data_IF_938032280876
#
_entry.id   IF_938032280876
#
_cell.length_a   1.000
_cell.length_b   1.000
_cell.length_c   1.000
_cell.angle_alpha   90.00
_cell.angle_beta   90.00
_cell.angle_gamma   90.00
#
_symmetry.space_group_name_H-M   'P 1'
#
loop_
_entity.id
_entity.type
_entity.pdbx_description
1 polymer ?
#
# COMPACT_ATOMS: atom_id res chain seq x y z
N UNK A 1 15.21 6.64 -15.45
CA UNK A 1 14.86 6.90 -13.79
C UNK A 1 14.00 5.48 -13.52
N UNK A 2 14.27 5.20 -12.88
CA UNK A 2 13.64 3.75 -12.80
C UNK A 2 12.03 3.64 -11.77
N UNK A 3 11.52 3.01 -12.07
CA UNK A 3 9.94 3.08 -12.35
C UNK A 3 10.24 1.97 -11.00
N UNK A 4 9.23 2.21 -9.91
CA UNK A 4 9.15 1.50 -8.57
C UNK A 4 7.94 0.55 -8.86
N UNK A 5 6.24 1.48 -9.55
CA UNK A 5 5.28 0.40 -9.24
C UNK A 5 5.10 -0.49 -10.73
N UNK A 6 4.79 -1.85 -10.56
CA UNK A 6 4.59 -3.02 -11.57
C UNK A 6 3.42 -2.46 -12.47
N UNK A 7 3.34 -2.38 -13.22
CA UNK A 7 2.23 -3.31 -14.57
C UNK A 7 1.75 -3.98 -14.48
N UNK A 8 2.40 -5.11 -13.94
CA UNK A 8 1.64 -6.48 -13.99
C UNK A 8 1.54 -6.66 -12.67
N UNK A 9 1.80 -6.11 -11.43
CA UNK A 9 1.34 -6.68 -10.53
C UNK A 9 0.51 -5.44 -10.26
N UNK A 10 -0.79 -5.10 -10.91
CA UNK A 10 -1.92 -3.84 -10.95
C UNK A 10 -2.82 -4.46 -10.72
N UNK A 11 -3.63 -3.57 -9.98
CA UNK A 11 -5.15 -4.27 -9.93
C UNK A 11 -5.71 -3.03 -11.33
N UNK A 12 -6.33 -3.48 -11.98
CA UNK A 12 -7.06 -2.63 -13.13
C UNK A 12 -7.50 -1.35 -13.14
N UNK A 13 -8.27 -1.08 -11.77
CA UNK A 13 -8.90 -0.13 -11.03
C UNK A 13 -7.76 1.25 -10.80
N UNK A 14 -6.63 1.17 -10.20
CA UNK A 14 -5.40 1.68 -10.17
C UNK A 14 -4.60 2.38 -11.48
N UNK A 15 -4.68 3.64 -11.47
CA UNK A 15 -3.96 4.62 -12.27
C UNK A 15 -2.48 4.77 -11.75
N UNK A 16 -1.41 4.46 -12.74
CA UNK A 16 -0.07 4.71 -12.57
C UNK A 16 -0.10 6.24 -13.06
N UNK A 17 1.30 7.06 -12.75
CA UNK A 17 1.67 8.22 -13.17
C UNK A 17 3.03 7.62 -14.40
N UNK A 18 3.08 8.19 -15.74
CA UNK A 18 3.73 7.62 -16.62
C UNK A 18 5.57 7.61 -15.94
N UNK A 19 5.44 8.52 -14.60
CA UNK A 19 6.98 8.17 -14.40
C UNK A 19 6.81 6.63 -13.49
N UNK A 20 5.86 5.96 -13.26
CA UNK A 20 4.97 4.74 -12.26
C UNK A 20 5.85 4.88 -11.15
N UNK A 21 5.89 6.20 -10.70
CA UNK A 21 6.53 6.57 -8.93
C UNK A 21 5.52 6.85 -8.11
N UNK A 22 4.19 7.18 -8.67
CA UNK A 22 2.95 7.48 -8.23
C UNK A 22 1.46 6.42 -8.60
N UNK A 23 0.65 6.08 -7.64
CA UNK A 23 -0.22 5.24 -8.03
C UNK A 23 -1.43 5.89 -6.95
N UNK A 24 -2.98 6.32 -8.02
CA UNK A 24 -4.17 6.87 -7.41
C UNK A 24 -5.37 5.91 -7.46
N UNK A 25 -6.03 5.58 -6.85
CA UNK A 25 -7.19 4.81 -6.89
C UNK A 25 -8.40 5.52 -6.69
N UNK A 26 -10.03 5.12 -7.11
CA UNK A 26 -10.62 5.94 -7.16
C UNK A 26 -12.37 4.90 -6.90
N UNK A 27 -11.82 3.78 -6.81
CA UNK A 27 -13.09 2.69 -6.79
C UNK A 27 -12.63 1.73 -5.63
N UNK A 28 -12.90 1.40 -4.16
CA UNK A 28 -12.55 0.86 -3.28
C UNK A 28 -11.43 0.70 -3.08
N UNK A 29 -11.34 -0.34 -2.41
CA UNK A 29 -9.84 -0.87 -2.30
C UNK A 29 -8.92 -1.74 -3.22
N UNK A 30 -7.99 -1.61 -3.77
CA UNK A 30 -6.86 -2.80 -4.38
C UNK A 30 -5.25 -2.29 -4.54
N UNK A 31 -4.57 -3.13 -4.62
CA UNK A 31 -3.32 -3.09 -4.08
C UNK A 31 -2.63 -2.85 -5.74
N UNK A 32 -1.39 -2.24 -5.75
CA UNK A 32 -0.50 -2.87 -6.83
C UNK A 32 1.11 -3.01 -5.59
N UNK A 33 1.76 -3.45 -6.52
CA UNK A 33 3.50 -3.77 -5.64
C UNK A 33 4.75 -3.21 -6.73
N UNK A 34 5.42 -3.22 -6.27
CA UNK A 34 6.89 -2.86 -6.77
C UNK A 34 7.64 -3.92 -7.74
N UNK A 35 8.42 -3.04 -8.70
CA UNK A 35 9.00 -3.98 -9.40
C UNK A 35 9.74 -4.92 -9.10
N UNK A 36 10.63 -4.94 -7.72
CA UNK A 36 11.44 -5.21 -7.00
C UNK A 36 10.73 -6.34 -5.57
N UNK A 37 11.69 -7.26 -5.53
CA UNK A 37 10.91 -8.64 -4.47
C UNK A 37 12.21 -8.11 -3.25
N UNK A 38 11.81 -8.88 -2.40
CA UNK A 38 12.82 -9.14 -1.23
C UNK A 38 13.03 -10.34 -0.66
N UNK A 39 13.69 -11.33 -1.25
CA UNK A 39 14.12 -12.52 -0.64
C UNK A 39 15.24 -12.80 1.00
N UNK A 40 16.08 -11.90 1.12
CA UNK A 40 16.73 -11.93 2.38
C UNK A 40 17.15 -10.77 2.38
N UNK A 41 18.00 -10.37 3.82
CA UNK A 41 18.64 -9.48 4.42
C UNK A 41 17.66 -8.04 5.09
N UNK A 42 18.73 -6.83 5.22
CA UNK A 42 17.73 -6.30 5.82
C UNK A 42 17.48 -4.82 4.67
N UNK A 43 16.19 -4.26 4.76
CA UNK A 43 15.73 -3.48 3.56
C UNK A 43 14.59 -2.40 4.12
N UNK A 44 14.94 -0.81 3.77
CA UNK A 44 13.54 -0.37 3.82
C UNK A 44 13.27 -0.04 2.41
N UNK A 45 11.83 0.96 2.59
CA UNK A 45 11.47 1.87 1.61
C UNK A 45 10.53 2.84 2.17
N UNK A 46 10.41 4.18 1.71
CA UNK A 46 9.72 5.09 2.19
C UNK A 46 8.93 5.33 1.33
N UNK A 47 7.46 6.10 2.05
CA UNK A 47 6.22 6.48 0.87
C UNK A 47 6.02 7.52 1.63
N UNK A 48 5.33 8.47 0.47
CA UNK A 48 5.18 9.83 0.34
C UNK A 48 3.51 9.81 0.21
N UNK A 49 3.10 10.15 1.03
CA UNK A 49 1.81 10.92 0.52
C UNK A 49 1.17 12.22 -0.04
N UNK A 50 0.93 11.72 -0.98
CA UNK A 50 0.83 13.05 -1.94
C UNK A 50 -0.48 14.10 -1.85
N UNK A 51 -1.21 13.04 -1.32
CA UNK A 51 -3.24 14.01 -1.56
C UNK A 51 -3.64 12.99 -0.55
N UNK A 52 -4.67 12.85 0.07
CA UNK A 52 -5.62 12.15 0.87
C UNK A 52 -6.66 12.93 0.96
N UNK A 53 -7.42 12.92 0.42
CA UNK A 53 -8.78 14.00 0.08
C UNK A 53 -9.72 13.80 1.42
N UNK A 54 -10.42 13.99 2.01
CA UNK A 54 -11.72 13.99 3.04
C UNK A 54 -12.11 11.94 2.30
N UNK A 55 -11.98 11.33 3.54
CA UNK A 55 -12.97 9.98 3.08
C UNK A 55 -12.65 9.20 2.66
N UNK A 56 -11.18 9.15 2.25
CA UNK A 56 -10.25 8.36 1.69
C UNK A 56 -9.17 7.48 2.60
N UNK A 57 -8.55 6.56 2.41
CA UNK A 57 -7.88 6.00 3.40
C UNK A 57 -6.99 5.03 2.95
N UNK A 58 -5.96 4.70 2.44
CA UNK A 58 -4.54 3.77 2.30
C UNK A 58 -4.25 3.46 3.08
N UNK A 59 -3.22 1.75 2.90
CA UNK A 59 -2.59 0.55 3.22
C UNK A 59 -1.46 0.26 2.79
N UNK A 60 -0.70 0.71 3.45
CA UNK A 60 1.17 0.45 3.13
C UNK A 60 1.53 -0.75 3.53
N UNK A 61 2.78 -1.23 2.81
CA UNK A 61 3.02 -2.25 4.04
C UNK A 61 3.66 -3.58 2.84
N UNK A 62 4.15 -4.55 3.45
CA UNK A 62 4.35 -6.01 2.89
C UNK A 62 3.68 -6.72 2.05
N UNK A 63 3.91 -7.37 0.95
CA UNK A 63 2.77 -8.50 0.17
C UNK A 63 3.54 -9.17 0.04
N UNK A 64 3.44 -10.93 0.17
CA UNK A 64 3.62 -11.85 -0.61
C UNK A 64 3.05 -12.59 -1.90
N UNK A 65 3.46 -12.84 -2.91
CA UNK A 65 3.49 -13.30 -4.47
C UNK A 65 1.50 -13.51 -4.49
N UNK A 66 1.69 -14.33 -3.42
CA UNK A 66 -0.04 -14.78 -3.31
C UNK A 66 -1.07 -13.67 -2.68
N UNK A 67 -1.29 -12.44 -2.31
CA UNK A 67 -2.02 -11.39 -1.51
C UNK A 67 -2.77 -11.05 -2.91
N UNK A 68 -4.01 -11.23 -2.47
CA UNK A 68 -4.87 -10.91 -3.67
C UNK A 68 -5.13 -9.38 -3.94
N UNK A 69 -4.74 -9.14 -5.59
CA UNK A 69 -4.50 -6.98 -5.73
C UNK A 69 -6.08 -6.46 -5.71
N UNK A 70 -7.08 -7.37 -6.11
CA UNK A 70 -8.31 -6.75 -5.34
C UNK A 70 -8.66 -6.44 -4.37
N UNK A 71 -8.23 -6.72 -3.66
CA UNK A 71 -8.22 -5.95 -1.70
C UNK A 71 -7.14 -5.69 -1.07
N UNK A 72 -7.55 -4.46 -0.42
CA UNK A 72 -6.17 -4.13 0.56
C UNK A 72 -4.95 -4.83 1.14
N UNK A 73 -3.94 -5.06 1.17
CA UNK A 73 -2.82 -5.55 1.71
C UNK A 73 -2.90 -5.46 3.41
N UNK A 74 -2.83 -6.98 3.20
CA UNK A 74 -3.47 -7.36 5.28
C UNK A 74 -4.92 -8.18 5.43
N UNK A 75 -5.63 -7.98 4.07
CA UNK A 75 -6.98 -8.45 4.08
C UNK A 75 -6.80 -10.49 4.62
N UNK A 76 -5.29 -10.71 3.25
CA UNK A 76 -5.01 -12.45 3.72
C UNK A 76 -4.11 -12.46 4.87
N UNK A 77 -3.62 -13.93 4.57
CA UNK A 77 -2.04 -14.18 5.20
C UNK A 77 -1.02 -13.93 4.66
N UNK A 78 -1.11 -13.12 3.32
CA UNK A 78 0.12 -12.97 2.53
C UNK A 78 0.60 -11.83 2.74
N UNK A 79 -0.36 -10.74 3.51
CA UNK A 79 -0.05 -9.47 3.56
C UNK A 79 -0.21 -8.52 4.64
N UNK A 80 0.99 -7.99 5.34
CA UNK A 80 0.80 -6.94 6.34
C UNK A 80 0.58 -5.15 6.03
N UNK A 81 -0.10 -4.69 6.68
CA UNK A 81 -0.16 -3.27 6.29
C UNK A 81 -0.73 -2.91 7.94
N UNK A 82 0.14 -1.16 7.48
CA UNK A 82 -0.30 0.08 8.22
C UNK A 82 -1.61 0.99 7.62
N UNK A 83 -2.86 1.09 8.08
CA UNK A 83 -3.78 2.17 7.86
C UNK A 83 -3.45 3.19 8.13
N UNK A 84 -3.81 4.67 6.64
CA UNK A 84 -3.48 5.81 7.27
C UNK A 84 -4.48 6.58 8.34
N UNK A 85 -6.15 5.90 8.27
CA UNK A 85 -6.97 5.80 9.09
C UNK A 85 -6.65 5.17 10.44
N UNK A 86 -6.69 5.74 11.52
CA UNK A 86 -6.99 5.39 12.99
C UNK A 86 -5.76 4.25 13.45
N UNK A 87 -4.30 4.71 13.04
CA UNK A 87 -2.96 4.03 12.86
C UNK A 87 -3.20 2.66 13.34
N UNK A 88 -4.00 1.79 12.26
CA UNK A 88 -4.26 0.27 12.47
C UNK A 88 -3.05 -0.39 11.98
N UNK A 89 -3.15 -1.54 12.20
CA UNK A 89 -2.65 -2.38 11.17
C UNK A 89 -2.92 -3.56 10.98
N UNK A 90 -2.86 -4.18 9.92
CA UNK A 90 -3.88 -5.43 9.12
C UNK A 90 -2.90 -6.36 8.61
N UNK A 91 -3.82 -7.54 9.60
CA UNK A 91 -3.13 -9.34 8.65
C UNK A 91 -4.60 -9.93 8.87
N UNK A 92 -4.49 -10.85 8.21
CA UNK A 92 -5.76 -11.82 7.78
C UNK A 92 -7.22 -11.56 7.90
N UNK A 93 -7.28 -9.68 7.86
CA UNK A 93 -8.48 -8.99 7.53
C UNK A 93 -8.34 -8.58 9.46
N UNK A 94 -7.78 -8.91 10.39
CA UNK A 94 -7.96 -8.20 11.62
C UNK A 94 -7.37 -7.29 11.58
N UNK A 95 -7.93 -5.97 12.49
CA UNK A 95 -7.25 -5.08 12.60
C UNK A 95 -6.49 -4.83 13.94
N UNK A 96 -5.03 -4.44 14.34
CA UNK A 96 -5.19 -4.29 15.97
C UNK A 96 -4.44 -2.97 15.54
N UNK A 97 -4.76 -2.08 16.94
CA UNK A 97 -4.07 -0.84 17.32
C UNK A 97 -2.67 -0.32 16.99
N UNK A 98 -2.49 0.14 16.43
CA UNK A 98 -0.66 0.64 16.54
C UNK A 98 -0.01 1.57 17.28
N UNK A 99 -1.01 3.02 16.54
CA UNK A 99 -1.00 4.54 17.18
C UNK A 99 -2.07 5.09 16.94
N UNK A 100 -1.44 5.46 17.86
CA UNK A 100 -3.21 7.00 18.11
C UNK A 100 -3.70 7.45 17.16
N UNK A 101 -2.87 7.86 16.20
CA UNK A 101 -3.04 8.38 14.73
C UNK A 101 -2.43 7.53 13.67
N UNK A 102 -3.13 7.42 12.81
CA UNK A 102 -2.72 7.17 11.53
C UNK A 102 -2.08 8.20 10.05
N UNK A 103 -1.37 8.07 9.44
CA UNK A 103 -0.57 8.79 8.73
C UNK A 103 -1.24 9.69 7.46
N UNK A 104 -1.06 11.04 7.36
CA UNK A 104 -1.69 11.71 6.61
C UNK A 104 -1.08 12.07 5.26
N UNK A 105 -1.74 13.05 4.68
CA UNK A 105 -1.40 13.68 3.23
C UNK A 105 -0.05 14.85 4.07
N UNK A 106 1.16 14.27 3.30
CA UNK A 106 2.71 15.29 3.23
C UNK A 106 3.48 14.21 4.29
N UNK A 107 2.92 13.40 4.41
CA UNK A 107 3.72 12.08 5.51
C UNK A 107 4.66 11.82 4.31
N UNK A 108 6.03 11.80 5.13
CA UNK A 108 7.02 10.36 4.65
C UNK A 108 7.25 9.31 5.83
N UNK A 109 6.89 8.13 5.42
CA UNK A 109 6.71 7.16 6.05
C UNK A 109 7.57 6.00 5.82
#
# INVERSE_FOLDING_TARGET
EEKFYSIIYLAQQLKLNDDRLTVTGDKGYCSVRSTHSVSHGAWYYEVTITSMPPNTATRIGWAQLLANLQTPIGTDKFGYSWRSRKGTIFHEACGLHYSNEGYRENDVL
#
